data_IF_754560821955
#
_entry.id   IF_754560821955
#
_cell.length_a   1.000
_cell.length_b   1.000
_cell.length_c   1.000
_cell.angle_alpha   90.00
_cell.angle_beta   90.00
_cell.angle_gamma   90.00
#
_symmetry.space_group_name_H-M   'P 1'
#
loop_
_entity.id
_entity.type
_entity.pdbx_description
1 polymer ?
#
# COMPACT_ATOMS: atom_id res chain seq x y z
N UNK A 1 8.04 -12.68 -10.16
CA UNK A 1 6.39 -13.34 -9.58
C UNK A 1 5.44 -12.95 -10.42
N UNK A 2 5.65 -12.09 -12.03
CA UNK A 2 4.56 -11.45 -12.93
C UNK A 2 3.99 -12.80 -13.43
N UNK A 3 4.31 -13.87 -13.71
CA UNK A 3 3.71 -15.05 -13.87
C UNK A 3 2.68 -15.42 -13.35
N UNK A 4 2.14 -15.47 -11.94
CA UNK A 4 1.77 -16.03 -10.82
C UNK A 4 -0.02 -15.59 -11.04
N UNK A 5 -0.99 -16.18 -10.95
CA UNK A 5 -2.06 -16.23 -11.50
C UNK A 5 -3.03 -14.62 -10.74
N UNK A 6 -2.48 -14.31 -9.24
CA UNK A 6 -2.76 -13.19 -8.53
C UNK A 6 -1.55 -12.24 -8.81
N UNK A 7 -1.01 -11.63 -9.63
CA UNK A 7 -0.41 -10.67 -10.00
C UNK A 7 -0.55 -10.03 -11.14
N UNK A 8 -1.64 -10.27 -11.08
CA UNK A 8 -2.46 -9.71 -12.46
C UNK A 8 -3.88 -8.95 -11.77
N UNK A 9 -4.05 -9.38 -10.15
CA UNK A 9 -5.51 -8.86 -9.61
C UNK A 9 -5.29 -7.28 -8.79
N UNK A 10 -4.02 -6.99 -8.99
CA UNK A 10 -3.49 -5.54 -8.43
C UNK A 10 -2.29 -5.10 -9.21
N UNK A 11 -2.64 -3.99 -9.44
CA UNK A 11 -1.75 -3.04 -10.06
C UNK A 11 -0.53 -2.07 -9.11
N UNK A 12 0.41 -2.33 -8.82
CA UNK A 12 1.26 -1.73 -7.86
C UNK A 12 3.06 -0.90 -8.57
N UNK A 13 2.98 0.13 -7.50
CA UNK A 13 4.26 1.08 -8.14
C UNK A 13 5.15 0.86 -6.81
N UNK A 14 6.64 1.10 -6.52
CA UNK A 14 7.24 1.10 -5.50
C UNK A 14 8.59 1.79 -6.36
N UNK A 15 8.84 2.89 -5.30
CA UNK A 15 9.55 4.34 -5.67
C UNK A 15 10.63 4.42 -4.62
N UNK A 16 11.89 4.00 -4.61
CA UNK A 16 12.81 4.26 -3.86
C UNK A 16 13.26 6.06 -3.74
N UNK A 17 12.61 6.49 -2.99
CA UNK A 17 12.71 7.94 -2.34
C UNK A 17 14.45 8.56 -2.25
N UNK A 18 14.88 7.62 -1.12
CA UNK A 18 16.09 7.30 -0.82
C UNK A 18 16.99 6.67 -0.54
N UNK A 19 18.24 6.15 -0.30
CA UNK A 19 18.44 5.42 0.61
C UNK A 19 17.66 4.26 1.65
N UNK A 20 17.01 4.74 1.85
CA UNK A 20 16.72 4.42 3.63
C UNK A 20 14.84 4.67 3.47
N UNK A 21 14.37 4.86 2.55
CA UNK A 21 13.02 5.44 2.01
C UNK A 21 12.45 4.67 0.91
N UNK A 22 11.13 3.72 1.12
CA UNK A 22 10.51 3.59 0.01
C UNK A 22 9.43 4.08 -0.01
N UNK A 23 8.59 4.41 -1.25
CA UNK A 23 7.11 4.76 -1.23
C UNK A 23 6.99 3.35 -2.24
N UNK A 24 5.68 2.69 -1.58
CA UNK A 24 4.73 1.49 -2.35
C UNK A 24 3.41 2.24 -2.26
N UNK A 25 2.88 2.12 -3.80
CA UNK A 25 1.34 2.34 -4.38
C UNK A 25 0.76 1.41 -4.74
N UNK A 26 -0.65 1.34 -4.21
CA UNK A 26 -1.54 0.79 -5.33
C UNK A 26 -2.41 1.37 -6.04
N UNK A 27 -2.29 0.84 -7.12
CA UNK A 27 -1.91 1.99 -8.01
C UNK A 27 -3.58 1.18 -9.23
N UNK A 28 -4.00 -0.25 -8.69
CA UNK A 28 -5.05 -0.87 -8.83
C UNK A 28 -5.44 -1.63 -8.19
N UNK A 29 -6.70 -1.53 -7.35
CA UNK A 29 -7.02 -2.95 -6.06
C UNK A 29 -8.11 -3.32 -6.89
N UNK A 30 -8.08 -4.64 -6.97
CA UNK A 30 -9.66 -5.28 -7.51
C UNK A 30 -10.76 -5.08 -6.79
N UNK A 31 -10.90 -5.14 -5.27
CA UNK A 31 -11.96 -4.82 -4.50
C UNK A 31 -12.59 -3.73 -4.43
N UNK A 32 -11.27 -2.40 -4.92
CA UNK A 32 -11.65 -0.91 -5.03
C UNK A 32 -12.45 -0.59 -6.63
N UNK A 33 -11.71 -1.42 -7.38
CA UNK A 33 -12.29 -1.42 -8.91
C UNK A 33 -13.51 -1.89 -9.32
N UNK A 34 -13.67 -3.29 -8.79
CA UNK A 34 -15.08 -3.75 -8.54
C UNK A 34 -16.41 -2.97 -7.65
N UNK A 35 -15.91 -2.44 -6.83
CA UNK A 35 -16.95 -1.06 -6.26
C UNK A 35 -16.92 0.02 -6.79
N UNK A 36 -16.08 0.71 -7.60
CA UNK A 36 -16.35 1.91 -8.42
C UNK A 36 -16.83 1.21 -9.70
N UNK A 37 -16.84 0.01 -10.66
CA UNK A 37 -17.42 -0.24 -11.45
C UNK A 37 -18.87 -0.78 -10.74
N UNK A 38 -19.83 -0.66 -9.95
CA UNK A 38 -20.82 -0.87 -9.40
C UNK A 38 -21.14 0.62 -8.60
N UNK A 39 -20.74 2.10 -8.69
CA UNK A 39 -21.29 2.86 -8.13
C UNK A 39 -20.84 2.96 -6.67
N UNK A 40 -19.90 1.79 -5.85
CA UNK A 40 -20.34 2.34 -4.85
C UNK A 40 -19.34 2.79 -4.04
N UNK A 41 -19.63 3.52 -2.91
CA UNK A 41 -17.86 4.42 -2.22
C UNK A 41 -16.80 3.05 -2.35
N UNK A 42 -15.64 3.82 -2.14
CA UNK A 42 -14.22 2.97 -1.71
C UNK A 42 -14.58 2.22 -0.21
N UNK A 43 -14.10 0.64 -0.21
CA UNK A 43 -14.44 -0.21 0.86
C UNK A 43 -13.11 0.64 1.81
N UNK A 44 -13.46 1.03 3.02
CA UNK A 44 -12.54 1.19 4.28
C UNK A 44 -11.80 0.42 4.65
N UNK A 45 -9.98 0.21 3.86
CA UNK A 45 -9.53 -0.95 3.80
C UNK A 45 -7.99 -0.79 5.06
N UNK A 46 -8.02 0.67 5.40
CA UNK A 46 -6.80 1.35 6.09
C UNK A 46 -6.74 0.56 7.36
N UNK A 47 -7.21 0.31 8.19
CA UNK A 47 -7.21 -0.23 9.51
C UNK A 47 -6.63 -1.80 9.05
N UNK A 48 -7.30 -2.29 8.08
CA UNK A 48 -6.62 -3.96 7.80
C UNK A 48 -5.39 -3.25 6.55
N UNK A 49 -5.29 -2.47 5.92
CA UNK A 49 -3.80 -2.02 5.56
C UNK A 49 -2.91 -1.90 6.53
N UNK A 50 -3.15 -0.73 7.72
CA UNK A 50 -2.25 -0.99 8.62
C UNK A 50 -1.59 -2.01 9.55
N UNK A 51 -2.53 -2.78 10.29
CA UNK A 51 -1.97 -4.19 10.32
C UNK A 51 -1.59 -4.74 9.25
N UNK A 52 -1.61 -4.77 7.94
CA UNK A 52 -0.99 -5.66 7.49
C UNK A 52 0.74 -5.14 7.21
N UNK A 53 0.33 -3.99 6.94
CA UNK A 53 2.08 -3.32 6.07
C UNK A 53 2.91 -3.03 7.00
N UNK A 54 2.42 -3.10 8.72
CA UNK A 54 3.23 -2.04 9.67
C UNK A 54 3.68 -3.38 10.01
N UNK A 55 2.97 -4.69 10.58
CA UNK A 55 3.59 -5.70 10.72
C UNK A 55 4.42 -6.77 10.28
N UNK A 56 3.76 -6.45 8.91
CA UNK A 56 4.71 -7.22 7.84
C UNK A 56 5.97 -6.58 7.69
N UNK A 57 6.34 -5.99 7.75
CA UNK A 57 7.51 -4.97 7.58
C UNK A 57 8.41 -4.91 8.69
N UNK A 58 7.87 -4.84 9.72
CA UNK A 58 7.80 -5.18 11.53
C UNK A 58 8.95 -6.38 11.79
N UNK A 59 7.88 -7.33 10.84
CA UNK A 59 8.34 -8.68 11.17
C UNK A 59 9.33 -9.15 10.35
N UNK A 60 10.16 -8.99 9.20
CA UNK A 60 11.03 -8.64 8.44
C UNK A 60 12.40 -7.95 8.80
N UNK A 61 12.04 -6.52 8.92
CA UNK A 61 13.33 -5.81 10.29
C UNK A 61 12.36 -4.86 11.06
N UNK A 62 12.71 -4.90 12.16
CA UNK A 62 12.05 -4.23 13.72
C UNK A 62 12.50 -2.82 13.55
N UNK A 63 13.26 -2.64 12.56
CA UNK A 63 13.59 -0.93 12.19
C UNK A 63 12.81 -0.31 11.24
N UNK A 64 12.28 -1.33 10.49
CA UNK A 64 11.37 -0.54 9.43
C UNK A 64 10.21 0.05 10.31
N UNK A 65 9.56 1.30 9.74
CA UNK A 65 8.29 2.37 10.54
C UNK A 65 7.72 2.66 9.22
N UNK A 66 6.59 2.33 9.46
CA UNK A 66 5.79 2.26 8.44
C UNK A 66 4.34 3.52 7.91
N UNK A 67 4.01 4.41 7.31
CA UNK A 67 3.01 5.64 6.76
C UNK A 67 2.50 4.99 5.91
N UNK A 68 0.70 5.46 6.55
CA UNK A 68 -0.42 5.48 5.78
C UNK A 68 -0.17 6.82 4.98
N UNK A 69 0.28 7.49 3.96
CA UNK A 69 0.27 8.76 2.79
C UNK A 69 -1.31 8.62 2.77
N UNK A 70 -2.40 7.45 2.12
CA UNK A 70 -3.48 7.55 1.98
C UNK A 70 -4.32 6.44 1.70
N UNK A 71 -5.12 5.56 2.28
CA UNK A 71 -5.65 4.67 2.24
C UNK A 71 -7.04 5.20 2.54
N UNK A 72 -8.34 4.35 1.60
CA UNK A 72 -9.73 4.65 1.90
C UNK A 72 -10.25 4.21 3.38
N UNK A 73 -10.53 5.09 4.38
CA UNK A 73 -11.60 5.52 3.71
C UNK A 73 -11.26 7.63 3.65
N UNK A 74 -9.87 7.59 3.92
CA UNK A 74 -9.32 8.80 3.86
C UNK A 74 -9.22 9.02 2.57
N UNK A 75 -9.39 10.21 1.80
CA UNK A 75 -9.02 10.75 0.37
C UNK A 75 -7.49 10.58 -0.03
N UNK A 76 -7.62 9.71 -1.12
CA UNK A 76 -6.65 9.64 -2.03
C UNK A 76 -6.62 10.27 -3.26
N UNK A 77 -5.63 10.20 -4.19
CA UNK A 77 -6.10 10.82 -5.90
C UNK A 77 -6.03 9.72 -6.69
N UNK A 78 -6.65 9.99 -7.50
CA UNK A 78 -7.19 8.92 -8.59
C UNK A 78 -6.07 8.06 -9.26
N UNK A 79 -4.88 8.01 -9.36
CA UNK A 79 -3.79 7.34 -9.86
C UNK A 79 -3.62 6.30 -8.62
N UNK A 80 -3.83 6.24 -7.73
CA UNK A 80 -3.40 4.99 -6.68
C UNK A 80 -4.95 4.99 -5.90
N UNK A 81 -5.50 3.53 -5.22
CA UNK A 81 -6.11 3.22 -4.08
C UNK A 81 -5.27 3.81 -2.34
N UNK A 82 -4.17 3.71 -2.38
CA UNK A 82 -3.46 3.63 -1.15
C UNK A 82 -1.93 3.31 -1.22
N UNK A 83 -1.05 4.53 -0.47
CA UNK A 83 0.11 4.62 -0.87
C UNK A 83 1.05 4.58 0.85
N UNK A 84 1.74 3.84 1.07
CA UNK A 84 2.65 2.96 2.43
C UNK A 84 3.79 4.02 2.16
N UNK A 85 4.76 4.68 3.04
CA UNK A 85 5.72 4.93 2.93
C UNK A 85 6.91 3.63 4.25
N UNK A 86 7.55 3.77 3.57
CA UNK A 86 8.42 2.25 4.25
C UNK A 86 10.14 3.03 4.54
N UNK A 87 10.21 3.36 5.62
CA UNK A 87 11.44 4.01 6.08
C UNK A 87 12.18 2.78 7.32
N UNK A 88 13.65 3.20 7.10
CA UNK A 88 14.52 1.96 7.87
C UNK A 88 15.34 3.36 8.70
N UNK A 89 15.34 3.28 9.88
CA UNK A 89 16.53 4.08 10.72
C UNK A 89 17.72 3.20 11.07
N UNK A 90 18.60 3.40 10.43
CA UNK A 90 20.08 3.22 10.69
C UNK A 90 20.82 3.39 12.33
N UNK A 91 20.57 4.09 12.47
CA UNK A 91 20.37 4.25 14.16
C UNK A 91 20.73 2.75 15.13
N UNK A 92 22.08 2.34 15.32
CA UNK A 92 22.03 1.15 16.32
C UNK A 92 23.33 2.15 17.26
#
# INVERSE_FOLDING_TARGET
LEFRMYALINKQSAEDIDENCLIFRMNDCRVQAARKRKGLPDYPCKTAGLVEYSRFAETIDSRIRTECLGCPPDEHPDEWFCAWKFTVNNDK
#
